data_IF_529009317393
#
_entry.id   IF_529009317393
#
_cell.length_a   1.000
_cell.length_b   1.000
_cell.length_c   1.000
_cell.angle_alpha   90.00
_cell.angle_beta   90.00
_cell.angle_gamma   90.00
#
_symmetry.space_group_name_H-M   'P 1'
#
loop_
_entity.id
_entity.type
_entity.pdbx_description
1 polymer ?
#
# COMPACT_ATOMS: atom_id res chain seq x y z
N UNK A 1 -4.77 -47.79 -15.52
CA UNK A 1 -4.58 -46.72 -16.65
C UNK A 1 -4.70 -45.09 -16.32
N UNK A 2 -6.03 -45.45 -16.23
CA UNK A 2 -6.48 -43.43 -15.47
C UNK A 2 -6.06 -42.53 -14.35
N UNK A 3 -5.78 -43.43 -13.79
CA UNK A 3 -5.37 -43.03 -11.88
C UNK A 3 -3.99 -42.48 -12.37
N UNK A 4 -3.10 -43.41 -12.95
CA UNK A 4 -1.50 -42.85 -13.14
C UNK A 4 -1.33 -41.86 -14.20
N UNK A 5 -2.25 -41.41 -14.99
CA UNK A 5 -2.59 -40.07 -15.46
C UNK A 5 -2.90 -39.21 -15.10
N UNK A 6 -3.86 -39.05 -14.22
CA UNK A 6 -4.27 -38.47 -12.98
C UNK A 6 -2.74 -37.64 -12.36
N UNK A 7 -2.35 -38.50 -11.67
CA UNK A 7 -1.79 -38.69 -10.60
C UNK A 7 0.27 -37.76 -11.63
N UNK A 8 0.09 -38.20 -12.87
CA UNK A 8 1.10 -37.21 -13.43
C UNK A 8 1.04 -36.05 -14.10
N UNK A 9 0.04 -36.18 -14.25
CA UNK A 9 -1.04 -33.91 -14.62
C UNK A 9 -0.65 -33.60 -13.37
N UNK A 10 -1.06 -33.98 -11.91
CA UNK A 10 -1.18 -33.40 -10.89
C UNK A 10 -0.05 -32.93 -10.32
N UNK A 11 1.20 -33.93 -10.78
CA UNK A 11 3.17 -33.89 -10.22
C UNK A 11 3.41 -33.17 -11.41
N UNK A 12 3.03 -32.67 -12.70
CA UNK A 12 3.26 -31.83 -13.51
C UNK A 12 2.52 -30.35 -13.30
N UNK A 13 1.37 -30.16 -12.69
CA UNK A 13 0.61 -29.08 -11.92
C UNK A 13 2.00 -28.33 -11.12
N UNK A 14 2.19 -29.10 -10.28
CA UNK A 14 2.90 -28.69 -8.73
C UNK A 14 4.47 -28.84 -9.11
N UNK A 15 4.88 -29.32 -10.12
CA UNK A 15 6.72 -28.96 -10.39
C UNK A 15 6.22 -27.35 -11.63
N UNK A 16 5.62 -26.79 -12.17
CA UNK A 16 4.87 -26.05 -13.09
C UNK A 16 4.62 -24.81 -11.72
N UNK A 17 4.16 -25.22 -10.96
CA UNK A 17 3.93 -24.11 -9.73
C UNK A 17 4.91 -23.65 -8.83
N UNK A 18 6.09 -25.12 -8.28
CA UNK A 18 7.27 -24.48 -8.45
C UNK A 18 8.07 -23.90 -8.62
N UNK A 19 7.99 -23.95 -10.21
CA UNK A 19 8.94 -23.09 -11.59
C UNK A 19 8.76 -21.68 -11.06
N UNK A 20 7.32 -21.38 -11.34
CA UNK A 20 6.98 -20.01 -10.94
C UNK A 20 7.07 -19.21 -9.67
N UNK A 21 7.15 -20.12 -8.40
CA UNK A 21 7.06 -19.65 -6.98
C UNK A 21 8.96 -19.09 -7.50
N UNK A 22 9.37 -19.84 -7.76
CA UNK A 22 10.96 -19.58 -8.00
C UNK A 22 11.39 -18.81 -8.65
N UNK A 23 10.59 -18.13 -9.62
CA UNK A 23 10.78 -16.55 -10.40
C UNK A 23 11.03 -15.84 -9.44
N UNK A 24 11.82 -14.96 -9.05
CA UNK A 24 12.13 -13.68 -8.45
C UNK A 24 10.73 -12.90 -8.68
N UNK A 25 9.88 -12.64 -7.95
CA UNK A 25 8.92 -11.79 -8.22
C UNK A 25 9.38 -10.60 -9.14
N UNK A 26 8.95 -10.00 -10.83
CA UNK A 26 9.50 -9.24 -11.28
C UNK A 26 9.60 -8.05 -10.36
N UNK A 27 10.38 -7.39 -10.07
CA UNK A 27 10.33 -6.49 -9.17
C UNK A 27 10.63 -5.25 -10.18
N UNK A 28 10.23 -4.96 -11.26
CA UNK A 28 9.26 -4.08 -11.40
C UNK A 28 8.50 -3.53 -10.77
N UNK A 29 9.27 -3.18 -9.86
CA UNK A 29 8.79 -1.81 -9.22
C UNK A 29 8.59 -0.94 -10.34
N UNK A 30 7.39 -0.33 -10.72
CA UNK A 30 7.20 0.94 -11.66
C UNK A 30 8.24 1.53 -11.14
N UNK A 31 9.41 2.08 -12.42
CA UNK A 31 10.41 2.49 -12.45
C UNK A 31 10.52 4.11 -11.61
N UNK A 32 11.35 3.90 -10.44
CA UNK A 32 11.69 4.81 -9.70
C UNK A 32 12.09 5.97 -10.91
N UNK A 33 10.98 6.24 -11.36
CA UNK A 33 11.34 7.97 -12.12
C UNK A 33 12.17 8.53 -11.58
N UNK A 34 13.58 8.95 -11.37
CA UNK A 34 14.66 9.68 -11.11
C UNK A 34 14.24 10.91 -12.37
N UNK A 35 12.84 11.89 -12.04
CA UNK A 35 12.56 13.11 -12.83
C UNK A 35 13.17 13.76 -11.82
N UNK A 36 14.22 14.37 -12.21
CA UNK A 36 14.88 15.46 -10.69
C UNK A 36 13.28 16.89 -11.25
N UNK A 37 12.14 16.07 -10.77
CA UNK A 37 11.26 17.19 -10.13
C UNK A 37 11.21 17.59 -8.71
N UNK A 38 11.06 19.49 -9.17
CA UNK A 38 10.61 19.77 -7.82
C UNK A 38 10.16 18.92 -6.70
N UNK A 39 10.80 18.80 -5.16
CA UNK A 39 10.55 18.25 -4.58
C UNK A 39 8.65 18.77 -4.57
N UNK A 40 8.52 19.66 -4.72
CA UNK A 40 7.10 20.61 -4.60
C UNK A 40 6.34 19.76 -5.58
N UNK A 41 6.84 19.67 -6.85
CA UNK A 41 5.95 19.03 -7.74
C UNK A 41 5.51 17.29 -7.44
N UNK A 42 6.58 16.59 -6.89
CA UNK A 42 6.47 14.87 -6.32
C UNK A 42 5.48 15.47 -5.04
N UNK A 43 5.59 16.08 -3.92
CA UNK A 43 4.35 16.55 -3.25
C UNK A 43 3.03 16.96 -3.60
N UNK A 44 2.97 18.06 -4.40
CA UNK A 44 1.55 18.09 -5.20
C UNK A 44 0.86 16.79 -5.45
N UNK A 45 1.66 15.89 -6.46
CA UNK A 45 1.23 14.70 -6.93
C UNK A 45 0.87 13.61 -5.78
N UNK A 46 1.67 13.81 -5.09
CA UNK A 46 1.38 12.78 -3.72
C UNK A 46 -0.30 13.52 -2.99
N UNK A 47 0.01 14.28 -2.97
CA UNK A 47 -1.38 15.33 -2.27
C UNK A 47 -2.80 14.97 -3.27
N UNK A 48 -2.18 15.30 -4.25
CA UNK A 48 -3.77 15.18 -5.23
C UNK A 48 -3.87 13.49 -5.49
N UNK A 49 -3.08 12.15 -4.91
CA UNK A 49 -3.07 10.94 -5.27
C UNK A 49 -3.50 10.52 -3.70
N UNK A 50 -3.49 11.34 -2.44
CA UNK A 50 -4.29 11.03 -1.28
C UNK A 50 -5.71 11.31 -1.38
N UNK A 51 -5.74 12.59 -1.88
CA UNK A 51 -7.26 13.07 -2.35
C UNK A 51 -8.27 12.20 -2.75
N UNK A 52 -7.78 12.15 -4.30
CA UNK A 52 -8.47 10.88 -4.82
C UNK A 52 -8.97 9.49 -3.75
N UNK A 53 -7.94 9.03 -3.14
CA UNK A 53 -7.96 7.80 -2.20
C UNK A 53 -8.87 8.03 -1.15
N UNK A 54 -8.68 9.06 -0.60
CA UNK A 54 -10.06 9.98 0.53
C UNK A 54 -11.52 9.73 -0.39
N UNK A 55 -11.73 10.22 -0.91
CA UNK A 55 -12.65 10.36 -1.66
C UNK A 55 -13.23 9.01 -2.11
N UNK A 56 -12.71 8.42 -2.72
CA UNK A 56 -13.25 6.85 -3.85
C UNK A 56 -13.13 6.35 -2.43
N UNK A 57 -12.44 6.23 -1.26
CA UNK A 57 -12.37 4.95 -0.27
C UNK A 57 -12.77 5.22 1.01
N UNK A 58 -13.06 6.53 1.30
CA UNK A 58 -13.41 7.11 2.97
C UNK A 58 -12.43 6.83 3.56
N UNK A 59 -11.16 7.19 3.28
CA UNK A 59 -9.54 6.89 3.80
C UNK A 59 -9.42 8.31 4.69
N UNK A 60 -10.34 9.29 4.80
CA UNK A 60 -10.03 10.59 5.43
C UNK A 60 -9.21 10.30 6.93
N UNK A 61 -10.03 9.33 7.38
CA UNK A 61 -9.57 8.53 8.86
C UNK A 61 -8.17 8.84 8.75
N UNK A 62 -7.48 7.77 8.00
CA UNK A 62 -5.80 8.06 7.69
C UNK A 62 -5.31 9.45 7.71
N UNK A 63 -5.75 10.31 6.75
CA UNK A 63 -4.96 11.31 6.89
C UNK A 63 -5.14 12.31 8.29
N UNK A 64 -6.07 12.24 9.03
CA UNK A 64 -6.54 12.79 10.56
C UNK A 64 -5.56 12.28 11.29
N UNK A 65 -5.20 11.17 11.32
CA UNK A 65 -3.86 10.06 12.33
C UNK A 65 -2.28 11.05 12.02
N UNK A 66 -2.36 11.26 10.74
CA UNK A 66 -0.95 12.17 10.21
C UNK A 66 -0.89 13.47 10.37
N UNK A 67 -2.04 13.93 10.70
CA UNK A 67 -2.34 15.63 10.92
C UNK A 67 -2.48 15.59 12.71
N UNK A 68 -2.54 14.91 13.23
CA UNK A 68 -2.72 15.03 14.69
C UNK A 68 -2.23 16.25 15.76
N UNK A 69 -1.49 16.69 14.85
CA UNK A 69 -0.45 17.55 15.42
C UNK A 69 -0.16 18.81 14.17
N UNK A 70 -0.69 18.89 13.05
CA UNK A 70 -1.00 19.78 11.75
C UNK A 70 -2.20 19.63 11.26
N UNK A 71 -2.30 21.09 10.94
CA UNK A 71 -3.48 21.37 10.16
C UNK A 71 -3.77 20.95 8.47
N UNK A 72 -2.35 20.93 7.73
CA UNK A 72 -2.68 20.34 6.23
C UNK A 72 -1.77 19.56 5.69
N UNK A 73 -2.37 19.04 4.95
CA UNK A 73 -1.59 17.57 4.14
C UNK A 73 0.01 18.23 3.66
N UNK A 74 -0.01 19.89 3.30
CA UNK A 74 0.76 20.59 2.99
C UNK A 74 2.23 21.19 3.78
N UNK A 75 1.61 20.43 4.96
CA UNK A 75 2.42 20.96 6.27
C UNK A 75 3.34 19.22 6.42
N UNK A 76 3.33 18.69 5.32
CA UNK A 76 3.97 17.57 5.60
C UNK A 76 4.92 17.38 4.96
N UNK A 77 6.28 16.80 5.22
CA UNK A 77 7.53 16.87 4.25
C UNK A 77 7.09 15.59 2.94
N UNK A 78 7.78 15.46 1.72
CA UNK A 78 7.50 14.51 0.95
C UNK A 78 7.82 13.07 1.38
N UNK A 79 8.60 13.41 2.13
CA UNK A 79 8.67 11.69 2.73
C UNK A 79 7.72 11.29 3.24
N UNK A 80 7.11 12.28 4.55
CA UNK A 80 5.92 11.97 5.46
C UNK A 80 4.49 11.53 4.38
N UNK A 81 4.57 12.43 3.33
CA UNK A 81 3.64 12.21 2.45
C UNK A 81 3.64 10.84 1.66
N UNK A 82 4.95 10.48 1.31
CA UNK A 82 5.13 9.44 0.29
C UNK A 82 4.79 8.35 1.55
N UNK A 83 5.11 8.09 2.76
CA UNK A 83 4.89 7.42 3.86
C UNK A 83 3.05 7.04 3.87
N UNK A 84 2.38 7.96 4.12
CA UNK A 84 1.29 8.17 4.45
C UNK A 84 0.49 7.75 2.72
N UNK A 85 0.62 8.00 1.61
CA UNK A 85 0.49 7.70 0.60
C UNK A 85 0.72 6.05 0.40
N UNK A 86 1.78 5.51 0.75
CA UNK A 86 1.65 3.92 1.16
C UNK A 86 0.45 2.92 1.85
N UNK A 87 0.71 4.15 2.95
CA UNK A 87 -0.25 3.76 4.11
C UNK A 87 -1.80 3.46 3.63
N UNK A 88 -2.55 4.40 2.65
CA UNK A 88 -3.37 5.15 1.68
C UNK A 88 -3.36 3.70 0.99
N UNK A 89 -2.64 3.77 -0.12
CA UNK A 89 -2.69 2.27 -1.26
C UNK A 89 -2.81 0.90 -0.72
N UNK A 90 -2.06 0.68 0.67
CA UNK A 90 -2.21 0.00 2.03
C UNK A 90 -3.98 -1.01 1.89
N UNK A 91 -4.35 0.68 2.42
CA UNK A 91 -5.48 0.69 2.77
C UNK A 91 -6.51 0.27 1.60
N UNK A 92 -6.26 0.56 0.68
CA UNK A 92 -6.92 0.46 -0.56
C UNK A 92 -7.09 -0.95 -1.03
N UNK A 93 -6.13 -1.78 -1.01
CA UNK A 93 -5.82 -2.57 -1.47
C UNK A 93 -6.64 -3.96 -0.33
N UNK A 94 -6.55 -3.64 0.76
CA UNK A 94 -6.85 -4.34 1.97
C UNK A 94 -8.86 -4.06 1.42
N UNK A 95 -9.61 -3.15 1.51
CA UNK A 95 -10.65 -2.61 0.75
C UNK A 95 -10.88 -3.62 -0.31
N UNK A 96 -10.56 -3.29 -1.47
CA UNK A 96 -10.61 -4.24 -2.59
C UNK A 96 -10.33 -5.96 -2.16
N UNK A 97 -10.06 -6.47 -1.57
CA UNK A 97 -9.79 -7.73 -1.11
C UNK A 97 -10.65 -8.01 -0.06
N UNK A 98 -11.75 -6.73 0.53
CA UNK A 98 -12.57 -8.02 1.51
C UNK A 98 -11.79 -7.72 2.80
N UNK A 99 -10.19 -7.47 3.10
CA UNK A 99 -10.21 -7.32 4.56
C UNK A 99 -10.73 -6.49 5.42
N UNK A 100 -11.01 -6.68 6.71
CA UNK A 100 -11.17 -5.58 7.86
C UNK A 100 -9.92 -4.69 8.06
N UNK A 101 -9.78 -3.34 8.00
CA UNK A 101 -9.07 -2.48 8.28
C UNK A 101 -8.26 -2.60 9.57
N UNK A 102 -9.33 -3.35 10.64
CA UNK A 102 -8.44 -3.73 11.94
C UNK A 102 -7.28 -4.73 11.60
N UNK A 103 -7.34 -5.39 10.71
CA UNK A 103 -6.41 -6.57 10.90
C UNK A 103 -4.88 -5.82 9.94
N UNK A 104 -4.92 -4.86 9.16
CA UNK A 104 -3.98 -4.26 8.32
C UNK A 104 -2.88 -3.49 9.24
N UNK A 105 -3.35 -3.31 10.68
CA UNK A 105 -2.15 -2.42 11.53
C UNK A 105 -2.19 -0.54 11.41
N UNK A 106 -3.03 -0.39 10.45
CA UNK A 106 -2.88 0.70 10.21
C UNK A 106 -4.12 2.11 11.12
N UNK A 107 -4.21 1.23 11.81
CA UNK A 107 -5.31 2.32 13.05
C UNK A 107 -4.17 2.53 14.05
N UNK A 108 -3.54 3.44 14.35
CA UNK A 108 -2.74 4.10 15.26
C UNK A 108 -3.64 3.95 16.54
N UNK A 109 -2.64 4.25 17.93
CA UNK A 109 -3.42 4.31 18.52
C UNK A 109 -2.92 5.68 19.37
N UNK A 110 -4.14 6.42 19.42
CA UNK A 110 -3.93 8.19 19.19
C UNK A 110 -3.19 8.60 20.65
N UNK A 111 -3.39 7.75 21.96
CA UNK A 111 -2.86 8.06 22.91
C UNK A 111 -1.35 7.83 23.29
N UNK A 112 -0.57 7.02 22.09
CA UNK A 112 0.77 7.05 21.94
C UNK A 112 0.91 8.17 21.10
N UNK A 113 0.79 8.87 20.67
CA UNK A 113 0.83 9.75 19.42
C UNK A 113 0.53 11.27 20.27
N UNK A 114 0.09 11.18 20.77
CA UNK A 114 -0.23 12.69 21.91
C UNK A 114 0.65 12.48 23.10
N UNK A 115 1.27 14.15 22.69
CA UNK A 115 2.29 14.06 24.16
C UNK A 115 1.75 13.95 25.47
N UNK A 116 2.54 13.55 26.14
CA UNK A 116 2.04 13.24 27.77
C UNK A 116 1.93 15.15 28.44
N UNK A 117 0.91 15.08 28.96
CA UNK A 117 0.35 16.20 29.74
C UNK A 117 1.47 17.07 30.75
#
# INVERSE_FOLDING_TARGET
>A
MKEAAALEALAQALASKVRQQARPPDVRCPRQCHATASNDAIAFAYIRRIRLLCEAFQLSWLVDQHLVLRQRLTDLTAQELGALLCEMEEAREAIMEGFPLEQTGLIKNMAEVLPNP
#
